data_IF_245612415846
#
_entry.id   IF_245612415846
#
_cell.length_a   1.000
_cell.length_b   1.000
_cell.length_c   1.000
_cell.angle_alpha   90.00
_cell.angle_beta   90.00
_cell.angle_gamma   90.00
#
_symmetry.space_group_name_H-M   'P 1'
#
loop_
_entity.id
_entity.type
_entity.pdbx_description
1 polymer ?
#
# COMPACT_ATOMS: atom_id res chain seq x y z
N UNK A 1 22.06 8.45 -14.08
CA UNK A 1 22.61 7.63 -15.48
C UNK A 1 22.06 6.12 -15.59
N UNK A 2 20.99 5.79 -14.62
CA UNK A 2 20.22 4.68 -14.73
C UNK A 2 19.46 4.06 -15.89
N UNK A 3 19.11 5.50 -16.55
CA UNK A 3 18.36 5.49 -17.97
C UNK A 3 17.08 4.44 -17.38
N UNK A 4 16.46 4.64 -16.62
CA UNK A 4 14.99 3.82 -15.75
C UNK A 4 14.08 4.44 -16.36
N UNK A 5 12.98 3.44 -16.90
CA UNK A 5 11.83 3.82 -17.45
C UNK A 5 10.67 3.09 -16.47
N UNK A 6 9.02 3.97 -16.47
CA UNK A 6 8.24 3.07 -15.38
C UNK A 6 8.20 3.86 -14.12
N UNK A 7 7.34 2.90 -13.63
CA UNK A 7 7.17 3.10 -12.31
C UNK A 7 8.74 2.35 -11.38
N UNK A 8 9.58 3.47 -10.63
CA UNK A 8 10.45 3.33 -10.03
C UNK A 8 10.59 3.63 -8.08
N UNK A 9 10.39 2.94 -7.37
CA UNK A 9 10.91 3.61 -6.26
C UNK A 9 11.94 3.94 -5.47
N UNK A 10 12.31 5.14 -4.78
CA UNK A 10 13.43 5.77 -4.27
C UNK A 10 13.58 6.08 -2.97
N UNK A 11 13.88 5.18 -2.60
CA UNK A 11 14.44 5.11 -0.91
C UNK A 11 15.50 6.82 -0.17
N UNK A 12 14.25 7.07 0.78
CA UNK A 12 15.36 8.45 1.12
C UNK A 12 15.22 8.52 2.58
N UNK A 13 16.70 8.68 2.84
CA UNK A 13 16.58 9.40 4.45
C UNK A 13 16.41 10.74 4.64
N UNK A 14 16.16 11.78 5.36
CA UNK A 14 16.47 13.36 5.80
C UNK A 14 16.98 13.05 6.81
N UNK A 15 17.96 13.95 6.62
CA UNK A 15 19.06 13.99 7.96
C UNK A 15 18.23 15.44 8.51
N UNK A 16 19.10 15.57 9.92
CA UNK A 16 18.43 16.40 10.90
C UNK A 16 18.50 18.19 10.06
N UNK A 17 19.41 18.40 9.91
CA UNK A 17 19.85 19.17 8.56
C UNK A 17 18.62 19.81 7.73
N UNK A 18 18.14 18.30 7.54
CA UNK A 18 17.13 18.34 6.28
C UNK A 18 17.44 17.94 4.69
N UNK A 19 18.98 17.83 4.75
CA UNK A 19 19.32 16.88 3.30
C UNK A 19 18.98 15.62 3.36
N UNK A 20 18.44 15.72 2.22
CA UNK A 20 18.25 13.92 1.32
C UNK A 20 18.76 13.58 1.14
N UNK A 21 19.13 12.56 1.55
CA UNK A 21 20.28 11.14 1.07
C UNK A 21 19.44 10.08 0.29
N UNK A 22 19.37 9.83 -1.24
CA UNK A 22 19.45 8.49 -2.01
C UNK A 22 20.06 6.95 -1.20
N UNK A 23 19.08 6.38 -0.40
CA UNK A 23 19.73 5.41 0.33
C UNK A 23 19.65 3.82 -0.98
N UNK A 24 18.23 3.85 -1.96
CA UNK A 24 18.14 2.59 -2.70
C UNK A 24 17.16 3.34 -3.82
N UNK A 25 17.13 2.65 -4.94
CA UNK A 25 16.42 2.75 -6.37
C UNK A 25 15.88 1.13 -6.42
N UNK A 26 14.75 1.26 -6.50
CA UNK A 26 14.13 -0.04 -6.91
C UNK A 26 13.20 0.14 -8.08
N UNK A 27 14.06 -0.52 -9.21
CA UNK A 27 13.33 -0.36 -10.64
C UNK A 27 11.95 -1.27 -10.67
N UNK A 28 10.91 -1.22 -10.07
CA UNK A 28 9.55 -1.92 -10.06
C UNK A 28 9.15 -1.29 -9.51
N UNK A 29 7.43 -1.86 -9.45
CA UNK A 29 6.08 -1.23 -9.10
C UNK A 29 6.36 -1.06 -7.10
N UNK A 30 5.85 -0.15 -6.97
CA UNK A 30 6.03 0.05 -5.48
C UNK A 30 5.33 -0.70 -4.50
N UNK A 31 5.00 -0.77 -3.35
CA UNK A 31 3.68 -1.49 -2.72
C UNK A 31 2.76 -0.15 -2.40
N UNK A 32 3.17 1.21 -2.71
CA UNK A 32 2.02 2.40 -2.60
C UNK A 32 1.04 2.66 -3.88
N UNK A 33 1.65 1.60 -4.74
CA UNK A 33 0.54 1.25 -6.07
C UNK A 33 -0.72 1.27 -5.95
N UNK A 34 -1.74 0.84 -4.92
CA UNK A 34 -2.95 0.53 -4.90
C UNK A 34 -3.76 2.27 -4.41
N UNK A 35 -2.36 2.86 -3.70
CA UNK A 35 -2.70 4.29 -2.74
C UNK A 35 -2.59 5.07 -4.35
N UNK A 36 -1.80 5.08 -5.14
CA UNK A 36 -1.97 5.91 -6.18
C UNK A 36 -2.56 5.61 -7.27
N UNK A 37 -3.04 4.37 -7.63
CA UNK A 37 -4.28 4.11 -8.45
C UNK A 37 -5.94 4.65 -8.16
N UNK A 38 -5.84 4.86 -6.56
CA UNK A 38 -7.10 5.23 -5.95
C UNK A 38 -6.96 6.66 -5.95
N UNK A 39 -6.12 7.63 -5.74
CA UNK A 39 -5.66 9.01 -5.53
C UNK A 39 -6.19 9.36 -6.92
N UNK A 40 -5.48 9.11 -8.02
CA UNK A 40 -5.28 9.28 -9.17
C UNK A 40 -6.86 8.93 -10.42
N UNK A 41 -7.41 7.67 -9.78
CA UNK A 41 -7.84 7.50 -10.67
C UNK A 41 -6.81 6.86 -12.49
N UNK A 42 -6.06 6.12 -12.02
CA UNK A 42 -5.19 6.23 -12.86
C UNK A 42 -4.54 4.53 -12.84
N UNK A 43 -4.69 3.46 -14.41
CA UNK A 43 -4.13 2.72 -13.80
C UNK A 43 -2.35 2.27 -13.65
N UNK A 44 -2.18 2.02 -12.94
CA UNK A 44 -0.55 2.80 -13.10
C UNK A 44 0.25 1.50 -13.77
N UNK A 45 0.27 -0.02 -13.28
CA UNK A 45 0.43 -0.86 -14.00
C UNK A 45 0.44 -0.67 -15.97
N UNK A 46 -0.64 -0.35 -16.31
CA UNK A 46 -0.42 0.36 -17.80
C UNK A 46 0.19 1.27 -17.98
N UNK A 47 0.01 2.34 -17.43
CA UNK A 47 1.06 3.56 -17.15
C UNK A 47 2.88 3.04 -17.33
N UNK A 48 2.86 2.18 -16.45
CA UNK A 48 4.03 1.57 -16.35
C UNK A 48 4.79 0.45 -17.92
N UNK A 49 3.77 0.15 -18.31
CA UNK A 49 4.23 -0.69 -19.66
C UNK A 49 4.34 0.06 -20.91
N UNK A 50 3.33 1.31 -20.96
CA UNK A 50 3.61 2.26 -21.67
C UNK A 50 4.87 2.87 -21.42
N UNK A 51 5.56 3.30 -20.49
CA UNK A 51 6.36 4.08 -20.01
C UNK A 51 7.51 3.45 -20.62
N UNK A 52 7.40 1.83 -20.08
CA UNK A 52 8.64 0.73 -20.70
C UNK A 52 9.23 0.90 -22.39
N UNK A 53 7.51 0.60 -22.62
CA UNK A 53 7.69 0.01 -23.87
C UNK A 53 7.77 1.56 -25.58
N UNK A 54 7.26 2.49 -24.41
CA UNK A 54 6.82 3.77 -25.56
C UNK A 54 7.06 4.94 -25.18
N UNK A 55 8.18 4.49 -24.04
CA UNK A 55 8.07 6.37 -23.28
C UNK A 55 7.42 7.51 -22.78
N UNK A 56 6.09 6.86 -23.20
CA UNK A 56 4.90 8.06 -22.38
C UNK A 56 4.37 7.58 -21.24
N UNK A 57 4.44 8.73 -20.78
CA UNK A 57 3.91 9.07 -19.19
C UNK A 57 2.64 9.36 -18.97
N UNK A 58 1.99 8.92 -18.10
CA UNK A 58 0.49 8.93 -17.70
C UNK A 58 0.21 10.81 -17.45
N UNK A 59 -0.86 10.75 -18.17
CA UNK A 59 -1.20 12.14 -17.69
C UNK A 59 -2.05 12.74 -16.32
N UNK A 60 -1.27 13.02 -15.10
CA UNK A 60 -1.68 13.14 -13.98
C UNK A 60 -2.59 14.31 -13.73
N UNK A 61 -3.89 14.37 -13.03
CA UNK A 61 -4.30 15.82 -12.55
C UNK A 61 -4.07 16.08 -11.15
N UNK A 62 -3.98 17.06 -10.71
CA UNK A 62 -4.28 17.27 -8.95
C UNK A 62 -5.04 16.84 -9.02
N UNK A 63 -5.05 16.06 -7.54
CA UNK A 63 -6.40 15.63 -6.43
C UNK A 63 -5.91 15.93 -5.09
N UNK A 64 -7.29 16.30 -4.41
CA UNK A 64 -7.58 16.47 -3.17
C UNK A 64 -7.15 15.62 -2.14
N UNK A 65 -7.51 14.21 -2.44
CA UNK A 65 -7.93 12.81 -2.01
C UNK A 65 -6.30 12.63 -1.64
N UNK A 66 -6.34 12.01 -0.55
CA UNK A 66 -5.00 11.29 0.23
C UNK A 66 -5.80 9.81 0.62
N UNK A 67 -4.48 8.65 0.45
CA UNK A 67 -4.91 7.32 0.97
C UNK A 67 -3.95 6.93 1.60
N UNK A 68 -4.50 5.94 2.85
CA UNK A 68 -3.65 5.25 3.73
C UNK A 68 -3.61 3.83 3.39
N UNK A 69 -2.47 3.19 3.52
CA UNK A 69 -2.12 1.66 3.22
C UNK A 69 -1.38 1.10 4.68
N UNK A 70 -2.42 0.51 5.36
CA UNK A 70 -1.85 -0.09 6.62
C UNK A 70 -1.72 -1.37 6.22
N UNK A 71 -0.45 -1.97 6.81
CA UNK A 71 -0.18 -3.25 6.72
C UNK A 71 -0.53 -3.49 8.08
N UNK A 72 -1.33 -5.01 8.19
CA UNK A 72 -1.54 -5.54 9.60
C UNK A 72 -0.89 -6.85 9.68
N UNK A 73 -0.21 -6.48 10.96
CA UNK A 73 0.85 -8.25 11.27
C UNK A 73 0.17 -8.81 12.48
N UNK A 74 0.18 -10.05 12.16
CA UNK A 74 -0.31 -11.24 13.44
C UNK A 74 -0.25 -10.75 14.84
N UNK A 75 -0.57 -10.55 15.62
CA UNK A 75 0.13 -10.24 16.61
C UNK A 75 0.56 -11.49 17.56
N UNK A 76 -0.17 -12.69 17.38
CA UNK A 76 -0.05 -14.04 18.11
C UNK A 76 -0.32 -14.87 16.52
N UNK A 77 0.14 -16.65 16.99
CA UNK A 77 -0.27 -16.92 16.35
C UNK A 77 -1.93 -17.22 15.74
N UNK A 78 -2.21 -16.86 14.71
CA UNK A 78 -3.70 -17.13 14.81
C UNK A 78 -4.24 -17.69 13.44
N UNK A 79 -5.33 -18.17 13.57
CA UNK A 79 -6.16 -18.47 12.17
C UNK A 79 -7.00 -17.34 11.32
N UNK A 80 -6.59 -16.90 10.09
CA UNK A 80 -7.07 -16.29 8.97
C UNK A 80 -8.90 -16.74 9.17
N UNK A 81 -9.01 -15.38 9.67
CA UNK A 81 -10.46 -15.32 9.06
C UNK A 81 -11.00 -14.74 7.45
N UNK A 82 -12.45 -15.18 7.00
CA UNK A 82 -12.83 -15.12 5.96
C UNK A 82 -12.73 -13.24 6.26
N UNK A 83 -11.64 -12.71 5.12
CA UNK A 83 -11.50 -10.98 5.04
C UNK A 83 -12.16 -10.23 4.23
N UNK A 84 -12.87 -11.51 3.28
CA UNK A 84 -13.22 -10.87 1.76
C UNK A 84 -14.28 -10.11 1.93
N UNK A 85 -15.07 -9.91 3.40
CA UNK A 85 -16.08 -9.18 3.52
C UNK A 85 -16.07 -7.50 3.77
N UNK A 86 -14.72 -7.32 3.74
CA UNK A 86 -13.87 -5.84 4.02
C UNK A 86 -13.42 -5.64 2.45
N UNK A 87 -14.42 -4.17 1.92
CA UNK A 87 -13.84 -3.52 0.58
C UNK A 87 -12.69 -3.27 -0.13
N UNK A 88 -12.10 -3.24 1.48
CA UNK A 88 -10.71 -1.91 1.83
C UNK A 88 -10.11 -2.97 2.32
N UNK A 89 -9.80 -4.20 2.28
CA UNK A 89 -9.12 -4.94 2.66
C UNK A 89 -7.96 -5.75 1.75
N UNK A 90 -6.91 -5.74 1.41
CA UNK A 90 -6.02 -6.29 -0.03
C UNK A 90 -5.10 -7.48 0.84
N UNK A 91 -4.05 -8.06 0.04
CA UNK A 91 -3.34 -9.31 0.10
C UNK A 91 -4.32 -10.18 1.62
N UNK A 92 -5.50 -10.28 0.76
CA UNK A 92 -6.24 -11.48 1.89
C UNK A 92 -5.41 -13.20 2.00
N UNK A 93 -5.42 -13.35 3.31
CA UNK A 93 -4.68 -14.55 3.11
C UNK A 93 -6.11 -15.89 2.78
N UNK A 94 -5.40 -16.63 2.51
CA UNK A 94 -6.66 -17.93 2.57
C UNK A 94 -7.11 -18.11 3.49
N UNK A 95 -8.32 -18.26 3.86
CA UNK A 95 -9.32 -18.26 5.23
C UNK A 95 -8.90 -20.01 5.80
N UNK A 96 -9.03 -19.73 6.84
CA UNK A 96 -8.17 -20.98 7.79
C UNK A 96 -7.14 -21.36 8.05
N UNK A 97 -6.21 -20.77 7.00
CA UNK A 97 -4.40 -21.00 7.23
C UNK A 97 -3.93 -19.94 8.76
N UNK A 98 -2.97 -20.89 9.03
CA UNK A 98 -1.90 -20.31 10.32
C UNK A 98 -1.42 -19.46 9.83
N UNK A 99 -1.51 -18.52 10.66
CA UNK A 99 -0.28 -16.83 10.49
C UNK A 99 0.45 -16.62 11.64
N UNK A 100 1.84 -17.23 11.21
CA UNK A 100 2.64 -17.03 13.05
C UNK A 100 2.86 -15.29 13.18
N UNK A 101 2.88 -15.11 14.31
CA UNK A 101 3.50 -14.00 15.13
C UNK A 101 4.34 -12.84 14.43
N UNK A 102 4.11 -11.97 14.27
CA UNK A 102 4.54 -10.94 12.92
C UNK A 102 4.71 -11.53 11.66
N UNK A 103 4.31 -12.36 11.24
CA UNK A 103 3.78 -11.92 9.78
C UNK A 103 2.87 -11.56 9.21
N UNK A 104 2.94 -10.84 7.75
CA UNK A 104 1.68 -10.51 7.48
C UNK A 104 0.07 -10.97 7.40
N UNK A 105 -0.79 -10.06 7.89
CA UNK A 105 -1.81 -10.75 7.84
C UNK A 105 -2.71 -9.83 6.64
N UNK A 106 -2.54 -8.76 6.58
CA UNK A 106 -3.34 -8.41 5.15
C UNK A 106 -3.08 -6.80 5.12
N UNK A 107 -3.44 -5.93 3.81
CA UNK A 107 -3.37 -4.93 4.08
C UNK A 107 -4.49 -4.35 3.88
N UNK A 108 -4.52 -2.86 4.67
CA UNK A 108 -6.05 -2.05 4.70
C UNK A 108 -5.42 -0.77 3.66
N UNK A 109 -6.29 -1.06 2.54
CA UNK A 109 -6.40 0.60 1.96
C UNK A 109 -8.01 1.51 2.05
N UNK A 110 -7.16 3.07 2.75
CA UNK A 110 -8.42 3.53 3.07
C UNK A 110 -8.83 5.04 1.93
N UNK A 111 -9.92 5.66 1.71
CA UNK A 111 -9.39 7.17 1.24
C UNK A 111 -9.43 7.85 2.01
N UNK A 112 -9.45 9.27 2.01
CA UNK A 112 -10.10 10.93 2.36
C UNK A 112 -9.95 11.57 2.16
N UNK A 113 -10.23 12.83 2.17
CA UNK A 113 -10.28 14.06 2.22
C UNK A 113 -9.38 14.57 2.63
N UNK A 114 -8.52 14.41 3.99
CA UNK A 114 -7.60 14.52 4.51
C UNK A 114 -6.76 13.03 4.71
N UNK A 115 -4.88 13.07 5.37
CA UNK A 115 -4.58 12.31 5.40
C UNK A 115 -4.95 11.92 6.87
N UNK A 116 -5.37 12.15 8.35
CA UNK A 116 -6.18 12.47 9.08
C UNK A 116 -7.52 11.33 9.41
N UNK A 117 -8.08 11.60 8.20
CA UNK A 117 -9.35 10.98 7.89
C UNK A 117 -8.67 9.75 7.50
N UNK A 118 -8.02 9.44 5.94
CA UNK A 118 -7.57 8.68 5.68
C UNK A 118 -7.28 7.25 6.64
N UNK A 119 -6.11 8.07 7.47
CA UNK A 119 -5.59 7.07 8.65
C UNK A 119 -6.42 6.79 9.79
N UNK A 120 -7.11 7.64 10.12
CA UNK A 120 -8.58 6.69 10.69
C UNK A 120 -9.46 5.88 10.47
N UNK A 121 -9.57 6.01 8.73
CA UNK A 121 -10.69 5.19 8.57
C UNK A 121 -9.86 3.74 8.42
N UNK A 122 -8.46 3.48 8.41
CA UNK A 122 -7.66 3.06 7.94
C UNK A 122 -7.49 1.69 9.88
N UNK A 123 -7.40 2.59 10.50
CA UNK A 123 -7.20 2.19 11.93
C UNK A 123 -8.53 1.46 12.59
N UNK A 124 -9.71 2.05 12.31
CA UNK A 124 -11.19 1.32 12.45
C UNK A 124 -11.18 0.44 11.88
N UNK A 125 -10.86 -0.04 10.52
CA UNK A 125 -10.98 -1.29 9.84
C UNK A 125 -9.86 -2.64 10.37
N UNK A 126 -8.66 -1.83 11.04
CA UNK A 126 -7.47 -2.75 11.33
C UNK A 126 -8.32 -3.07 12.70
N UNK A 127 -9.27 -2.04 13.55
CA UNK A 127 -9.49 -3.18 15.01
C UNK A 127 -10.47 -3.95 14.76
N UNK A 128 -11.52 -3.70 13.69
CA UNK A 128 -12.22 -4.79 13.34
C UNK A 128 -11.87 -5.94 12.85
N UNK A 129 -10.99 -5.42 12.10
CA UNK A 129 -9.97 -7.08 11.32
C UNK A 129 -9.58 -7.38 12.99
N UNK A 130 -8.84 -7.20 13.75
CA UNK A 130 -8.22 -7.86 14.65
C UNK A 130 -9.15 -8.62 15.53
N UNK A 131 -10.34 -7.82 15.93
CA UNK A 131 -11.22 -8.28 16.84
C UNK A 131 -11.95 -9.63 16.04
N UNK A 132 -11.67 -9.71 15.10
CA UNK A 132 -12.25 -11.06 14.40
C UNK A 132 -10.98 -12.58 14.27
N UNK A 133 -9.66 -12.04 14.59
CA UNK A 133 -8.85 -13.02 15.07
C UNK A 133 -9.31 -14.47 15.96
N UNK A 134 -9.24 -15.27 15.64
CA UNK A 134 -8.77 -16.08 16.60
C UNK A 134 -7.55 -17.22 16.47
N UNK A 135 -7.31 -17.12 18.07
CA UNK A 135 -5.81 -18.25 18.72
C UNK A 135 -5.81 -19.43 17.60
N UNK A 136 -4.67 -19.98 16.98
CA UNK A 136 -4.64 -21.22 16.54
C UNK A 136 -3.76 -22.52 17.36
#
# INVERSE_FOLDING_TARGET
>A
HFSLRGSNGIDIVISKDGTPYVVEVNPRLQGTLGCIERVFGINLVDAHVKACLYGEMPKIGRSSKFCTRLILYAPKRVIAPDLTVFQEVWDIPLPNSIIERGEPLCSVLTEGESRDISLQKAEETAKLIYGKLHPA
#
